data_IF_328437388448
#
_entry.id   IF_328437388448
#
_cell.length_a   1.000
_cell.length_b   1.000
_cell.length_c   1.000
_cell.angle_alpha   90.00
_cell.angle_beta   90.00
_cell.angle_gamma   90.00
#
_symmetry.space_group_name_H-M   'P 1'
#
loop_
_entity.id
_entity.type
_entity.pdbx_description
1 polymer ?
#
# COMPACT_ATOMS: atom_id res chain seq x y z
N UNK A 1 2.23 6.34 5.45
CA UNK A 1 1.40 7.59 4.71
C UNK A 1 0.48 7.25 3.85
N UNK A 2 1.15 7.04 2.43
CA UNK A 2 0.28 6.67 0.98
C UNK A 2 -0.66 5.61 1.12
N UNK A 3 -0.26 4.54 2.07
CA UNK A 3 -1.21 3.32 2.08
C UNK A 3 -2.81 3.86 3.20
N UNK A 4 -2.31 4.29 4.29
CA UNK A 4 -3.72 5.45 4.73
C UNK A 4 -4.12 6.31 4.30
N UNK A 5 -3.72 7.35 3.78
CA UNK A 5 -4.39 8.52 2.74
C UNK A 5 -4.89 7.46 1.42
N UNK A 6 -4.96 6.49 0.89
CA UNK A 6 -5.54 5.83 0.01
C UNK A 6 -6.76 5.04 1.22
N UNK A 7 -6.68 4.33 1.75
CA UNK A 7 -7.89 4.31 2.89
C UNK A 7 -8.89 5.00 3.08
N UNK A 8 -8.06 6.60 3.51
CA UNK A 8 -9.24 7.75 3.92
C UNK A 8 -9.99 8.29 2.79
N UNK A 9 -9.30 8.59 1.54
CA UNK A 9 -10.32 8.79 0.33
C UNK A 9 -11.29 7.77 0.10
N UNK A 10 -10.45 6.43 -0.21
CA UNK A 10 -11.49 5.02 -0.24
C UNK A 10 -13.24 4.96 0.50
N UNK A 11 -12.44 5.35 1.96
CA UNK A 11 -13.71 5.15 2.79
C UNK A 11 -14.75 6.63 2.40
N UNK A 12 -14.35 6.94 1.29
CA UNK A 12 -16.04 8.46 1.19
C UNK A 12 -16.36 7.44 -0.23
N UNK A 13 -15.71 6.24 -1.16
CA UNK A 13 -16.19 5.86 -2.31
C UNK A 13 -17.82 5.32 -1.76
N UNK A 14 -18.90 5.34 -2.82
CA UNK A 14 -19.87 4.95 -2.79
C UNK A 14 -19.44 3.35 -2.71
N UNK A 15 -20.07 2.35 -1.90
CA UNK A 15 -19.77 0.67 -2.11
C UNK A 15 -19.76 0.39 -3.13
N UNK A 16 -20.88 0.74 -3.99
CA UNK A 16 -21.22 -0.01 -5.33
C UNK A 16 -19.70 0.32 -6.35
N UNK A 17 -19.20 1.31 -5.66
CA UNK A 17 -18.49 1.36 -6.87
C UNK A 17 -16.78 0.70 -6.60
N UNK A 18 -16.85 0.79 -5.09
CA UNK A 18 -15.09 -0.23 -4.35
C UNK A 18 -14.89 -1.74 -5.19
N UNK A 19 -15.78 -1.98 -5.85
CA UNK A 19 -16.17 -3.50 -6.50
C UNK A 19 -15.97 -3.07 -8.05
N UNK A 20 -15.92 -1.70 -8.25
CA UNK A 20 -15.84 -2.34 -10.00
C UNK A 20 -14.44 -2.30 -10.41
N UNK A 21 -14.79 -3.16 -11.78
CA UNK A 21 -12.92 -3.56 -12.29
C UNK A 21 -12.55 -2.37 -13.55
N UNK A 22 -11.59 -2.11 -13.63
CA UNK A 22 -11.05 -1.51 -15.10
C UNK A 22 -9.58 -2.40 -15.04
N UNK A 23 -9.70 -2.18 -17.00
CA UNK A 23 -9.17 -3.27 -17.84
C UNK A 23 -7.95 -2.74 -17.37
N UNK A 24 -6.54 -4.01 -17.01
CA UNK A 24 -5.09 -3.53 -16.78
C UNK A 24 -4.83 -3.41 -15.15
N UNK A 25 -6.34 -3.30 -14.24
CA UNK A 25 -5.91 -3.47 -12.73
C UNK A 25 -5.31 -4.64 -12.12
N UNK A 26 -5.26 -4.95 -11.02
CA UNK A 26 -5.02 -6.20 -10.18
C UNK A 26 -6.59 -7.04 -10.12
N UNK A 27 -7.53 -5.96 -9.30
CA UNK A 27 -8.88 -6.25 -9.08
C UNK A 27 -9.44 -4.79 -9.29
N UNK A 28 -10.63 -4.83 -7.70
CA UNK A 28 -11.29 -3.84 -7.63
C UNK A 28 -10.66 -2.99 -6.37
N UNK A 29 -11.18 -1.67 -6.30
CA UNK A 29 -10.73 -0.84 -5.26
C UNK A 29 -10.18 -1.82 -3.60
N UNK A 30 -11.42 -2.58 -3.09
CA UNK A 30 -12.00 -3.52 -2.28
C UNK A 30 -10.33 -4.52 -2.02
N UNK A 31 -10.37 -5.06 -3.39
CA UNK A 31 -9.66 -6.23 -2.97
C UNK A 31 -7.89 -5.86 -3.20
N UNK A 32 -8.16 -4.64 -4.05
CA UNK A 32 -6.39 -3.94 -3.97
C UNK A 32 -6.17 -2.99 -2.67
N UNK A 33 -6.97 -2.80 -1.53
CA UNK A 33 -6.74 -2.36 -0.44
C UNK A 33 -6.42 -3.52 0.48
N UNK A 34 -6.90 -4.87 0.37
CA UNK A 34 -7.09 -5.87 0.83
C UNK A 34 -5.71 -6.33 0.94
N UNK A 35 -5.36 -6.19 -0.88
CA UNK A 35 -4.09 -6.83 -1.25
C UNK A 35 -2.76 -6.12 -0.56
N UNK A 36 -3.36 -4.60 -0.42
CA UNK A 36 -1.90 -3.64 -0.11
C UNK A 36 -2.02 -4.42 1.87
N UNK A 37 -2.73 -4.08 2.50
CA UNK A 37 -2.31 -4.66 3.46
C UNK A 37 -2.00 -5.85 3.92
N UNK A 38 -2.58 -6.74 3.39
CA UNK A 38 -1.90 -8.32 3.41
C UNK A 38 -0.56 -8.34 3.03
N UNK A 39 -0.37 -7.62 1.79
CA UNK A 39 1.30 -8.00 1.05
C UNK A 39 2.27 -7.00 2.93
N UNK A 40 1.91 -5.81 3.09
CA UNK A 40 3.29 -5.34 3.99
C UNK A 40 2.75 -5.90 5.30
N UNK A 41 1.76 -7.32 5.89
CA UNK A 41 1.98 -7.53 6.60
C UNK A 41 2.59 -8.93 6.27
N UNK A 42 2.96 -9.62 5.01
CA UNK A 42 4.19 -10.33 4.59
C UNK A 42 5.46 -9.94 4.50
N UNK A 43 5.72 -8.56 4.45
CA UNK A 43 7.00 -8.20 4.14
C UNK A 43 7.11 -8.10 5.78
N UNK A 44 6.34 -7.54 6.79
CA UNK A 44 6.85 -7.44 7.80
C UNK A 44 7.23 -9.26 8.41
N UNK A 45 6.17 -10.16 7.88
CA UNK A 45 6.49 -11.52 8.46
C UNK A 45 8.19 -11.67 7.99
N UNK A 46 8.09 -11.54 6.87
CA UNK A 46 9.39 -11.93 6.29
C UNK A 46 10.87 -11.30 7.08
N UNK A 47 10.61 -9.94 7.29
CA UNK A 47 11.93 -9.10 8.60
C UNK A 47 11.68 -9.18 9.73
N UNK A 48 10.36 -9.74 10.66
CA UNK A 48 10.84 -9.77 11.99
C UNK A 48 10.08 -11.28 12.72
N UNK A 49 9.69 -12.08 11.79
CA UNK A 49 9.07 -13.16 11.97
C UNK A 49 7.50 -12.92 12.48
N UNK A 50 6.63 -11.69 12.75
CA UNK A 50 5.73 -11.42 13.49
C UNK A 50 4.50 -11.94 12.54
N UNK A 51 3.78 -13.03 13.10
CA UNK A 51 2.53 -13.38 12.27
C UNK A 51 1.51 -12.29 11.40
N UNK A 52 1.44 -12.56 10.29
CA UNK A 52 -0.07 -11.31 10.44
C UNK A 52 -1.37 -11.51 10.48
N UNK A 53 -1.99 -10.66 11.03
CA UNK A 53 -3.12 -10.49 11.63
C UNK A 53 -4.17 -10.80 10.93
N UNK A 54 -4.33 -10.95 9.57
CA UNK A 54 -5.64 -11.23 9.15
C UNK A 54 -5.03 -11.79 7.35
N UNK A 55 -5.31 -12.89 6.56
CA UNK A 55 -5.07 -12.93 5.22
C UNK A 55 -5.96 -12.23 4.23
N UNK A 56 -5.73 -12.56 2.97
CA UNK A 56 -6.53 -12.02 2.16
C UNK A 56 -7.56 -12.98 1.82
N UNK A 57 -7.62 -14.06 1.95
CA UNK A 57 -9.01 -14.41 2.04
C UNK A 57 -10.14 -14.49 2.89
N UNK A 58 -9.72 -13.61 3.83
CA UNK A 58 -10.63 -14.05 5.61
C UNK A 58 -11.94 -12.82 5.30
N UNK A 59 -11.95 -12.41 3.82
CA UNK A 59 -12.91 -11.19 3.14
C UNK A 59 -12.87 -10.09 4.39
N UNK A 60 -13.85 -9.18 3.84
CA UNK A 60 -13.67 -7.46 4.10
C UNK A 60 -13.39 -7.24 5.59
N UNK A 61 -12.56 -6.79 6.42
CA UNK A 61 -12.96 -6.44 7.78
C UNK A 61 -13.44 -5.15 7.70
N UNK A 62 -12.95 -3.97 6.81
CA UNK A 62 -13.78 -2.87 7.23
C UNK A 62 -12.59 -2.03 7.69
N UNK A 63 -12.80 -0.85 6.63
CA UNK A 63 -11.98 0.57 6.85
C UNK A 63 -11.18 1.38 8.19
N UNK A 64 -11.95 0.66 9.69
CA UNK A 64 -11.33 0.67 10.73
C UNK A 64 -9.99 -0.46 11.23
N UNK A 65 -10.66 -1.57 10.28
CA UNK A 65 -9.12 -2.85 10.58
C UNK A 65 -7.87 -2.28 9.50
N UNK A 66 -8.39 -2.43 8.41
CA UNK A 66 -7.45 -2.31 7.65
C UNK A 66 -6.41 -0.79 8.00
N UNK A 67 -6.74 0.62 8.63
CA UNK A 67 -6.51 1.34 8.77
C UNK A 67 -5.14 1.36 10.35
N UNK A 68 -5.75 0.50 11.21
CA UNK A 68 -4.64 -0.20 12.54
C UNK A 68 -4.04 -1.17 11.63
N UNK A 69 -4.02 -1.92 10.98
CA UNK A 69 -3.26 -2.99 10.09
C UNK A 69 -2.08 -2.36 9.41
N UNK A 70 -2.50 -1.37 8.67
CA UNK A 70 -1.47 -0.66 7.82
C UNK A 70 -0.72 0.78 8.60
N UNK A 71 -1.49 1.32 9.61
CA UNK A 71 -0.89 2.00 10.59
C UNK A 71 0.27 0.86 11.43
N UNK A 72 0.06 -0.06 12.05
CA UNK A 72 0.99 -0.70 12.40
C UNK A 72 2.38 -1.24 11.85
N UNK A 73 2.08 -2.18 10.87
CA UNK A 73 2.50 -2.60 9.69
C UNK A 73 4.04 -1.08 9.02
N UNK A 74 3.21 -0.64 8.71
CA UNK A 74 3.81 0.62 8.20
C UNK A 74 5.28 1.45 9.55
N UNK A 75 4.18 1.40 10.50
CA UNK A 75 5.50 1.52 11.65
C UNK A 75 6.16 0.47 12.25
N UNK A 76 6.24 -0.41 12.22
CA UNK A 76 7.12 -1.90 11.77
C UNK A 76 7.88 -1.86 10.73
N UNK A 77 7.98 -1.43 9.87
CA UNK A 77 8.40 -1.37 8.53
C UNK A 77 10.00 -0.35 9.17
N UNK A 78 9.03 0.84 9.28
CA UNK A 78 10.33 1.83 9.83
C UNK A 78 11.15 1.81 10.74
N UNK A 79 10.58 0.83 11.92
CA UNK A 79 11.55 0.48 13.27
C UNK A 79 12.54 -0.64 12.44
N UNK A 80 12.01 -1.68 11.55
CA UNK A 80 12.76 -2.65 11.29
C UNK A 80 13.91 -2.16 10.26
N UNK A 81 13.57 -1.03 9.59
CA UNK A 81 14.52 -0.41 8.18
C UNK A 81 15.56 0.50 9.02
N UNK A 82 15.21 1.00 10.06
CA UNK A 82 16.50 1.56 10.80
C UNK A 82 17.89 1.12 11.73
N UNK A 83 17.69 -0.63 11.79
CA UNK A 83 18.30 -1.50 12.58
C UNK A 83 19.21 -2.51 11.50
N UNK A 84 18.47 -2.61 9.85
CA UNK A 84 18.45 -3.24 9.00
C UNK A 84 20.06 -3.07 8.67
N UNK A 85 20.81 -4.22 8.25
CA UNK A 85 21.91 -4.86 7.56
C UNK A 85 21.34 -5.11 5.96
N UNK A 86 21.06 -4.13 5.03
CA UNK A 86 20.79 -3.85 3.73
C UNK A 86 21.50 -5.07 3.14
N UNK A 87 22.45 -5.71 3.10
CA UNK A 87 23.16 -7.04 2.52
C UNK A 87 22.82 -8.01 3.92
N UNK A 88 22.27 -7.94 4.57
CA UNK A 88 21.77 -9.49 5.48
C UNK A 88 20.89 -10.46 4.74
N UNK A 89 20.94 -11.51 4.65
CA UNK A 89 20.47 -12.62 3.47
C UNK A 89 19.01 -13.08 4.24
N UNK A 90 18.11 -12.88 4.05
CA UNK A 90 16.98 -13.02 4.46
C UNK A 90 16.67 -14.40 3.76
N UNK A 91 16.43 -15.56 4.15
CA UNK A 91 16.14 -17.06 3.85
C UNK A 91 14.53 -17.20 3.93
N UNK A 92 13.68 -17.77 2.90
CA UNK A 92 12.34 -18.33 3.02
C UNK A 92 11.85 -19.19 1.83
N UNK A 93 10.43 -19.55 1.86
CA UNK A 93 10.01 -20.52 1.16
C UNK A 93 9.03 -19.77 -0.05
N UNK A 94 9.34 -19.89 -1.16
CA UNK A 94 7.98 -19.40 -2.13
C UNK A 94 7.73 -20.62 -2.94
N UNK A 95 6.32 -20.81 -2.91
CA UNK A 95 6.17 -22.04 -4.24
C UNK A 95 7.00 -23.10 -3.59
N UNK A 96 7.20 -23.91 -2.37
CA UNK A 96 7.98 -24.36 -2.43
C UNK A 96 9.73 -25.03 -2.81
N UNK A 97 9.99 -23.51 -3.16
CA UNK A 97 11.71 -23.24 -3.27
C UNK A 97 11.94 -22.34 -2.13
N UNK A 98 12.91 -23.03 -2.11
CA UNK A 98 14.09 -21.84 -1.14
C UNK A 98 14.65 -20.36 -1.81
N UNK A 99 13.93 -19.93 -1.57
CA UNK A 99 14.39 -17.94 -2.04
C UNK A 99 15.43 -17.54 -1.01
N UNK A 100 16.35 -17.03 -1.17
CA UNK A 100 17.42 -15.82 -0.44
C UNK A 100 17.67 -15.07 -1.56
N UNK A 101 17.59 -13.62 -0.18
CA UNK A 101 17.50 -12.47 -0.93
C UNK A 101 18.12 -11.03 0.14
N UNK A 102 19.03 -10.16 -0.32
CA UNK A 102 19.13 -9.27 0.81
C UNK A 102 17.95 -8.73 1.50
N UNK A 103 17.90 -8.43 2.56
CA UNK A 103 16.86 -7.26 3.06
C UNK A 103 16.56 -6.23 2.39
N UNK A 104 17.55 -5.63 1.47
CA UNK A 104 17.21 -4.38 0.88
C UNK A 104 16.67 -4.70 0.11
N UNK A 105 16.51 -5.61 -0.71
CA UNK A 105 15.28 -6.05 -1.88
C UNK A 105 13.82 -6.58 -1.17
N UNK A 106 13.87 -6.65 0.30
CA UNK A 106 12.46 -6.93 0.49
C UNK A 106 11.66 -5.61 0.81
N UNK A 107 12.61 -4.31 1.42
CA UNK A 107 12.31 -2.97 1.35
C UNK A 107 12.02 -2.55 0.45
N UNK A 108 12.56 -2.61 -0.96
CA UNK A 108 12.37 -2.35 -2.17
C UNK A 108 11.15 -2.65 -2.81
N UNK A 109 11.04 -3.77 -2.03
CA UNK A 109 9.74 -4.45 -3.21
C UNK A 109 8.51 -4.02 -2.49
N UNK A 110 8.57 -3.88 -1.39
CA UNK A 110 7.65 -3.47 -0.31
C UNK A 110 6.75 -2.17 -0.62
N UNK A 111 8.15 -1.31 -1.12
CA UNK A 111 7.21 0.21 -1.38
C UNK A 111 6.88 0.53 -3.14
N UNK A 112 7.67 -0.37 -4.22
CA UNK A 112 7.24 -0.28 -5.11
C UNK A 112 6.05 -1.50 -5.28
N UNK A 113 5.39 -2.30 -4.93
CA UNK A 113 4.33 -2.87 -4.77
C UNK A 113 3.35 -2.37 -4.10
N UNK A 114 3.37 -1.75 -3.19
CA UNK A 114 2.42 -0.65 -2.73
C UNK A 114 2.27 0.64 -4.01
N UNK A 115 2.94 0.92 -4.38
CA UNK A 115 2.81 1.91 -4.94
C UNK A 115 2.53 1.52 -6.69
N UNK A 116 2.35 0.40 -7.25
CA UNK A 116 2.18 -0.01 -7.83
C UNK A 116 0.61 0.11 -8.41
N UNK A 117 0.03 -0.85 -7.16
CA UNK A 117 -1.14 -1.02 -6.33
C UNK A 117 -2.07 0.30 -6.30
N UNK A 118 -1.46 1.12 -5.27
CA UNK A 118 -2.10 2.55 -5.18
C UNK A 118 -1.89 3.28 -6.75
N UNK A 119 -1.53 3.10 -7.59
CA UNK A 119 -1.72 3.51 -9.04
C UNK A 119 -2.56 3.15 -9.76
N UNK A 120 -2.82 1.53 -9.38
CA UNK A 120 -4.36 1.05 -9.96
C UNK A 120 -5.18 1.59 -9.11
N UNK A 121 -5.56 1.80 -7.67
CA UNK A 121 -6.19 2.62 -7.71
C UNK A 121 -6.71 3.84 -7.83
N UNK A 122 -5.80 4.80 -7.83
CA UNK A 122 -6.08 6.14 -9.04
C UNK A 122 -6.42 5.83 -10.26
N UNK A 123 -6.36 4.79 -11.24
CA UNK A 123 -6.91 4.86 -12.30
C UNK A 123 -8.05 4.30 -12.26
N UNK A 124 -8.49 3.81 -11.00
CA UNK A 124 -10.11 2.86 -11.33
C UNK A 124 -10.79 3.98 -10.48
N UNK A 125 -10.27 4.79 -9.65
CA UNK A 125 -10.98 6.19 -9.41
C UNK A 125 -11.27 7.15 -9.99
N UNK A 126 -10.21 7.55 -10.69
CA UNK A 126 -10.20 8.42 -12.17
C UNK A 126 -11.46 8.09 -13.39
N UNK A 127 -11.08 6.84 -13.43
CA UNK A 127 -12.37 5.74 -14.76
C UNK A 127 -14.02 6.22 -13.94
N UNK A 128 -13.94 6.29 -12.91
CA UNK A 128 -15.18 6.73 -12.79
C UNK A 128 -15.66 8.41 -11.81
N UNK A 129 -14.56 9.02 -12.84
CA UNK A 129 -15.00 10.25 -12.04
C UNK A 129 -14.65 11.09 -11.08
N UNK A 130 -13.80 9.98 -10.06
CA UNK A 130 -13.28 10.50 -8.60
C UNK A 130 -12.05 11.14 -8.48
N UNK A 131 -11.76 12.17 -8.57
CA UNK A 131 -10.62 12.63 -8.55
C UNK A 131 -9.10 11.80 -7.28
N UNK A 132 -8.25 11.41 -7.68
CA UNK A 132 -7.06 10.43 -7.34
C UNK A 132 -6.50 11.26 -6.29
N UNK A 133 -5.98 10.64 -5.13
CA UNK A 133 -5.18 11.65 -4.39
C UNK A 133 -3.71 11.48 -4.62
N UNK A 134 -2.94 12.55 -4.58
CA UNK A 134 -1.41 11.89 -5.36
C UNK A 134 -0.67 11.66 -3.78
N UNK A 135 -0.17 10.54 -4.44
CA UNK A 135 0.60 9.51 -3.49
C UNK A 135 2.01 10.01 -3.44
N UNK A 136 2.66 10.66 -3.77
CA UNK A 136 3.89 10.78 -4.43
C UNK A 136 4.65 11.77 -3.30
N UNK A 137 5.71 11.26 -3.20
CA UNK A 137 7.03 11.68 -2.00
C UNK A 137 6.59 13.94 -1.79
N UNK A 138 6.24 13.95 -2.60
CA UNK A 138 6.19 15.67 -2.55
C UNK A 138 5.06 15.44 -1.74
N UNK A 139 3.97 15.48 -2.34
CA UNK A 139 3.10 15.35 -1.09
C UNK A 139 2.30 14.58 0.08
N UNK A 140 3.88 13.90 0.13
CA UNK A 140 4.11 13.52 1.83
C UNK A 140 4.28 14.95 2.26
N UNK A 141 5.89 15.51 1.58
CA UNK A 141 6.18 16.36 2.38
C UNK A 141 5.43 17.56 2.68
N UNK A 142 4.89 18.03 1.61
CA UNK A 142 3.76 18.84 1.98
C UNK A 142 2.90 18.50 3.23
N UNK A 143 2.26 17.33 3.17
CA UNK A 143 1.43 17.04 4.67
C UNK A 143 2.39 16.93 5.50
N UNK A 144 3.79 16.92 5.69
CA UNK A 144 4.63 17.01 6.85
C UNK A 144 4.71 18.65 7.21
N UNK A 145 4.30 19.38 6.19
CA UNK A 145 4.58 20.85 6.59
C UNK A 145 2.95 21.61 6.91
N UNK A 146 1.91 20.67 7.26
CA UNK A 146 0.78 21.22 7.24
C UNK A 146 -0.39 21.80 6.09
N UNK A 147 0.63 21.78 4.91
CA UNK A 147 0.14 22.55 3.64
C UNK A 147 -0.73 21.88 3.07
N UNK A 148 -2.20 22.12 3.04
CA UNK A 148 -2.96 21.22 2.11
C UNK A 148 -3.03 21.22 0.81
N UNK A 149 -3.12 19.96 0.15
CA UNK A 149 -2.69 19.00 -0.79
C UNK A 149 -3.86 19.31 -1.84
N UNK A 150 -3.11 20.76 -2.76
CA UNK A 150 -4.45 20.65 -3.55
C UNK A 150 -3.50 19.88 -4.60
N UNK A 151 -4.40 18.87 -5.27
CA UNK A 151 -3.94 18.00 -6.26
C UNK A 151 -3.60 19.01 -7.79
N UNK A 152 -2.10 18.90 -8.08
CA UNK A 152 -1.65 19.22 -8.77
C UNK A 152 -2.46 19.06 -9.98
N UNK A 153 -3.27 19.69 -10.72
CA UNK A 153 -3.63 19.76 -11.96
C UNK A 153 -2.51 19.76 -13.10
N UNK A 154 -2.23 18.39 -13.26
CA UNK A 154 -1.59 18.22 -14.23
C UNK A 154 -1.28 18.88 -15.94
N UNK A 155 -2.77 19.35 -15.71
CA UNK A 155 -2.64 20.23 -17.13
C UNK A 155 -2.30 21.84 -17.22
N UNK A 156 -1.73 22.43 -16.49
CA UNK A 156 -1.42 23.50 -16.72
C UNK A 156 0.38 23.70 -16.87
N UNK A 157 0.68 23.06 -18.70
CA UNK A 157 1.93 23.65 -19.06
C UNK A 157 1.87 24.66 -20.03
N UNK A 158 3.02 25.72 -19.84
CA UNK A 158 3.14 27.24 -19.80
C UNK A 158 2.41 26.96 -21.63
#
# INVERSE_FOLDING_TARGET
>A
WANQRALEVCADVPDALMDVTVQGTAGSIRETLMHIAGAEQRYVMRLSGRTPTYGEGDGWPGFPALARTLGESGRLLIDLAAKADPDEILEGDYQGQRIRLPVAIAYVQAVNHATEHRSQIATILTQQGIDAPDFSGWAWRDALQGTPNKGRDIHQSP
#
